data_IF_229810795341
#
_entry.id   IF_229810795341
#
_cell.length_a   1.000
_cell.length_b   1.000
_cell.length_c   1.000
_cell.angle_alpha   90.00
_cell.angle_beta   90.00
_cell.angle_gamma   90.00
#
_symmetry.space_group_name_H-M   'P 1'
#
loop_
_entity.id
_entity.type
_entity.pdbx_description
1 polymer ?
#
# COMPACT_ATOMS: atom_id res chain seq x y z
N UNK A 1 -11.90 -11.40 -2.01
CA UNK A 1 -10.89 -10.58 -1.97
C UNK A 1 -11.12 -9.32 -1.55
N UNK A 2 -10.70 -8.45 -0.95
CA UNK A 2 -11.06 -7.05 -0.31
C UNK A 2 -9.88 -6.19 -1.04
N UNK A 3 -10.24 -4.39 -0.86
CA UNK A 3 -9.23 -4.18 -0.80
C UNK A 3 -10.27 -2.53 0.01
N UNK A 4 -9.78 -0.84 0.13
CA UNK A 4 -9.96 -0.23 0.92
C UNK A 4 -10.23 1.64 0.09
N UNK A 5 -11.47 1.93 -0.08
CA UNK A 5 -11.09 2.97 -0.31
C UNK A 5 -11.95 4.18 0.56
N UNK A 6 -11.24 5.42 1.09
CA UNK A 6 -11.12 5.81 1.70
C UNK A 6 -12.80 6.77 2.14
N UNK A 7 -13.57 6.30 0.53
CA UNK A 7 -14.14 7.63 0.16
C UNK A 7 -15.65 6.05 0.40
N UNK A 8 -15.64 5.43 -0.05
CA UNK A 8 -16.67 3.88 0.22
C UNK A 8 -16.28 2.93 0.86
N UNK A 9 -15.46 2.77 1.49
CA UNK A 9 -14.93 1.71 2.40
C UNK A 9 -14.38 0.76 1.80
N UNK A 10 -14.99 -0.66 2.29
CA UNK A 10 -14.22 -1.77 1.79
C UNK A 10 -15.07 -2.42 0.85
N UNK A 11 -14.40 -2.85 -0.28
CA UNK A 11 -14.72 -2.78 -1.13
C UNK A 11 -14.18 -4.89 -1.96
N UNK A 12 -15.46 -5.68 -2.37
CA UNK A 12 -15.25 -6.76 -2.57
C UNK A 12 -15.01 -6.86 -3.94
N UNK A 13 -14.25 -7.77 -4.51
CA UNK A 13 -13.65 -7.60 -5.51
C UNK A 13 -13.61 -9.15 -5.97
N UNK A 14 -14.46 -9.39 -7.34
CA UNK A 14 -14.83 -10.55 -8.01
C UNK A 14 -13.59 -11.11 -8.81
N UNK A 15 -13.52 -12.04 -9.43
CA UNK A 15 -12.72 -13.07 -10.71
C UNK A 15 -12.60 -11.74 -11.84
N UNK A 16 -13.27 -11.10 -12.15
CA UNK A 16 -12.91 -9.91 -13.37
C UNK A 16 -12.49 -8.40 -13.21
N UNK A 17 -12.51 -8.24 -11.58
CA UNK A 17 -12.09 -7.15 -11.31
C UNK A 17 -10.41 -6.80 -11.52
N UNK A 18 -9.92 -5.65 -12.38
CA UNK A 18 -9.03 -5.77 -12.70
C UNK A 18 -7.98 -5.01 -11.22
N UNK A 19 -7.01 -5.93 -10.65
CA UNK A 19 -6.09 -5.48 -9.52
C UNK A 19 -5.16 -4.12 -10.44
N UNK A 20 -5.47 -2.59 -9.80
CA UNK A 20 -4.57 -1.62 -9.76
C UNK A 20 -2.97 -1.58 -9.03
N UNK A 21 -2.01 -1.27 -9.70
CA UNK A 21 -0.64 -0.54 -8.90
C UNK A 21 -1.02 -0.27 -7.84
N UNK A 22 0.06 -0.07 -6.97
CA UNK A 22 0.34 0.44 -5.82
C UNK A 22 -1.52 0.67 -4.75
N UNK A 23 -1.71 -0.63 -5.08
CA UNK A 23 -3.11 -0.33 -4.04
C UNK A 23 -3.24 -2.05 -3.24
N UNK A 24 -3.03 -1.66 -2.18
CA UNK A 24 -3.29 -2.78 -1.38
C UNK A 24 -4.34 -3.70 -0.94
N UNK A 25 -4.53 -5.35 -1.00
CA UNK A 25 -5.66 -6.18 -1.21
C UNK A 25 -5.11 -7.29 0.17
N UNK A 26 -6.44 -7.32 0.44
CA UNK A 26 -6.80 -8.27 1.64
C UNK A 26 -7.09 -9.98 0.98
N UNK A 27 -6.06 -10.43 0.91
CA UNK A 27 -6.53 -12.00 0.51
C UNK A 27 -6.85 -12.87 1.57
N UNK A 28 -8.23 -13.62 2.03
CA UNK A 28 -8.04 -14.18 3.36
C UNK A 28 -8.14 -15.61 2.54
N UNK A 29 -7.33 -16.49 3.00
CA UNK A 29 -6.98 -18.25 2.45
C UNK A 29 -6.92 -19.20 3.41
N UNK A 30 -7.40 -20.32 3.74
CA UNK A 30 -7.86 -21.22 4.98
C UNK A 30 -5.94 -22.12 4.74
N UNK A 31 -5.12 -21.72 3.75
CA UNK A 31 -4.14 -22.27 3.21
C UNK A 31 -3.01 -21.95 2.21
N UNK A 32 -2.00 -22.27 2.41
CA UNK A 32 -1.14 -21.36 1.05
C UNK A 32 -1.44 -21.68 -0.05
N UNK A 33 -1.46 -20.23 -0.89
CA UNK A 33 -2.38 -20.53 -2.18
C UNK A 33 -1.01 -19.80 -2.72
N UNK A 34 -0.82 -20.00 -4.08
CA UNK A 34 0.10 -19.09 -5.01
C UNK A 34 -0.71 -18.15 -5.89
N UNK A 35 -0.59 -17.21 -5.93
CA UNK A 35 -0.80 -16.16 -7.25
C UNK A 35 -0.11 -15.58 -7.91
N UNK A 36 -0.46 -15.97 -9.72
CA UNK A 36 0.35 -15.40 -10.44
C UNK A 36 0.02 -14.25 -10.69
N UNK A 37 0.68 -12.85 -10.82
CA UNK A 37 0.42 -11.76 -11.28
C UNK A 37 0.80 -11.21 -12.65
N UNK A 38 -0.39 -10.84 -13.58
CA UNK A 38 0.43 -10.53 -14.90
C UNK A 38 0.75 -8.81 -14.96
N UNK A 39 1.73 -8.37 -15.27
CA UNK A 39 1.82 -7.33 -15.24
C UNK A 39 2.11 -6.62 -16.31
N UNK A 40 0.99 -5.91 -16.79
CA UNK A 40 0.88 -4.43 -17.96
C UNK A 40 2.45 -3.32 -18.10
N UNK A 41 3.58 -4.00 -17.97
CA UNK A 41 4.17 -2.40 -17.83
C UNK A 41 4.28 -1.66 -16.45
N UNK A 42 5.32 -1.04 -15.95
CA UNK A 42 5.00 -0.08 -15.01
C UNK A 42 3.93 0.56 -15.08
N UNK A 43 4.16 1.18 -13.88
CA UNK A 43 2.31 1.75 -13.49
C UNK A 43 3.05 3.44 -13.91
N UNK A 44 2.02 4.07 -14.44
CA UNK A 44 2.46 5.53 -15.09
C UNK A 44 1.39 6.21 -14.46
N UNK A 45 0.61 5.39 -13.77
CA UNK A 45 -0.85 6.60 -13.33
C UNK A 45 -0.25 6.84 -11.89
N UNK A 46 -0.70 8.19 -10.77
CA UNK A 46 -0.57 8.33 -9.94
C UNK A 46 -1.72 7.81 -8.92
N UNK A 47 -1.95 7.24 -8.05
CA UNK A 47 -2.89 6.77 -6.78
C UNK A 47 -3.29 7.97 -5.95
N UNK A 48 -4.80 8.41 -6.10
CA UNK A 48 -5.02 9.06 -5.34
C UNK A 48 -5.20 8.65 -3.87
N UNK A 49 -5.02 9.15 -2.60
CA UNK A 49 -5.04 9.47 -1.06
C UNK A 49 -5.85 10.34 -1.06
N UNK A 50 -6.85 9.79 0.15
CA UNK A 50 -7.67 10.88 0.89
C UNK A 50 -7.38 11.06 2.13
N UNK A 51 -7.46 12.30 2.79
CA UNK A 51 -7.44 12.55 4.17
C UNK A 51 -7.73 11.44 5.09
N UNK A 52 -7.35 11.15 5.69
CA UNK A 52 -7.14 9.78 6.88
C UNK A 52 -6.60 8.55 6.34
N UNK A 53 -7.16 7.33 6.70
CA UNK A 53 -6.24 6.15 6.30
C UNK A 53 -6.62 5.58 4.89
N UNK A 54 -5.58 5.22 4.33
CA UNK A 54 -5.17 4.81 2.52
C UNK A 54 -4.90 3.48 2.63
N UNK A 55 -5.36 2.56 1.99
CA UNK A 55 -4.30 1.46 1.93
C UNK A 55 -3.96 1.35 0.30
N UNK A 56 -2.51 0.83 0.32
CA UNK A 56 -1.42 1.71 -0.60
C UNK A 56 -0.72 0.31 -1.10
N UNK A 57 0.25 0.19 -1.52
CA UNK A 57 1.54 -0.35 -2.02
C UNK A 57 2.38 0.17 -2.77
N UNK A 58 3.41 -0.12 -2.56
CA UNK A 58 4.23 0.65 -3.42
C UNK A 58 4.84 -0.29 -5.08
N UNK A 59 5.44 0.67 -5.72
CA UNK A 59 6.10 0.24 -7.19
C UNK A 59 7.69 -0.39 -6.72
N UNK A 60 7.99 -1.06 -7.82
CA UNK A 60 9.96 -0.98 -8.16
C UNK A 60 9.86 -2.73 -7.43
N UNK A 61 11.12 -3.45 -6.97
CA UNK A 61 11.13 -4.93 -7.03
C UNK A 61 11.99 -4.70 -5.62
N UNK A 62 12.70 -3.42 -5.26
CA UNK A 62 13.25 -3.53 -3.78
C UNK A 62 12.49 -2.84 -2.53
N UNK A 63 12.78 -3.28 -1.51
CA UNK A 63 12.37 -2.31 -0.57
C UNK A 63 12.71 -0.65 -0.31
N UNK A 64 12.29 0.04 0.31
CA UNK A 64 12.26 1.33 0.44
C UNK A 64 12.03 1.60 1.82
N UNK A 65 12.82 2.77 2.42
CA UNK A 65 12.12 3.25 3.46
C UNK A 65 11.35 3.72 3.19
N UNK A 66 9.96 4.27 3.91
CA UNK A 66 9.04 4.68 3.79
C UNK A 66 8.90 6.15 3.38
N UNK A 67 9.72 7.31 4.22
CA UNK A 67 10.66 8.26 3.93
C UNK A 67 11.08 8.67 2.09
N UNK A 68 11.41 7.64 2.25
CA UNK A 68 11.93 7.67 0.63
C UNK A 68 11.00 6.99 -0.19
N UNK A 69 10.15 5.99 0.29
CA UNK A 69 8.73 5.98 -0.66
C UNK A 69 7.52 6.70 -0.59
N UNK A 70 7.54 7.25 0.23
CA UNK A 70 6.59 8.72 0.43
C UNK A 70 6.93 9.84 0.44
N UNK A 71 7.98 10.18 -0.28
CA UNK A 71 8.76 11.66 -0.18
C UNK A 71 8.03 12.64 -1.14
N UNK A 72 7.05 12.32 -2.09
CA UNK A 72 6.14 13.08 -2.84
C UNK A 72 4.62 13.32 -1.98
N UNK A 73 4.84 13.08 -0.39
CA UNK A 73 3.59 12.88 -0.07
C UNK A 73 4.02 14.16 1.15
N UNK A 74 3.71 15.15 1.40
CA UNK A 74 3.77 15.93 2.16
C UNK A 74 3.52 15.54 3.20
N UNK A 75 2.05 15.30 3.03
CA UNK A 75 0.60 15.58 4.58
C UNK A 75 1.15 13.72 4.99
N UNK A 76 1.83 13.24 4.94
CA UNK A 76 1.77 11.90 5.47
C UNK A 76 2.26 11.89 6.55
N UNK A 77 1.81 11.03 8.11
CA UNK A 77 1.75 11.37 9.11
C UNK A 77 2.54 9.58 10.03
N UNK A 78 1.65 8.69 9.26
CA UNK A 78 1.87 7.24 9.81
C UNK A 78 1.71 6.23 8.85
N UNK A 79 2.53 5.27 9.42
CA UNK A 79 2.64 4.29 8.14
C UNK A 79 2.49 2.78 8.67
N UNK A 80 1.54 1.96 8.57
CA UNK A 80 1.52 0.49 8.80
C UNK A 80 1.68 -0.68 8.07
N UNK A 81 2.73 -1.27 7.75
CA UNK A 81 2.47 -2.38 6.85
C UNK A 81 2.46 -3.49 7.46
N UNK A 82 2.07 -4.52 7.04
CA UNK A 82 1.35 -5.70 7.11
C UNK A 82 2.57 -7.02 7.18
N UNK A 83 2.86 -7.82 8.00
CA UNK A 83 4.19 -8.98 8.17
C UNK A 83 3.62 -9.99 7.24
N UNK A 84 3.39 -10.76 6.19
CA UNK A 84 2.58 -11.87 5.66
C UNK A 84 3.51 -12.83 6.30
N UNK A 85 4.41 -12.80 6.61
CA UNK A 85 5.55 -14.53 7.23
C UNK A 85 4.71 -14.55 8.44
N UNK A 86 4.59 -13.07 9.86
CA UNK A 86 4.13 -13.29 10.76
C UNK A 86 2.80 -13.49 10.75
N UNK A 87 2.20 -13.14 10.05
CA UNK A 87 0.66 -12.50 9.65
C UNK A 87 -0.02 -11.76 10.63
N UNK A 88 1.05 -10.66 10.72
CA UNK A 88 0.28 -9.64 11.42
C UNK A 88 0.96 -8.01 11.72
N UNK A 89 0.43 -7.07 11.67
CA UNK A 89 0.88 -5.30 11.24
C UNK A 89 1.97 -5.49 12.34
N UNK A 90 3.22 -5.04 11.55
CA UNK A 90 4.40 -4.13 12.14
C UNK A 90 3.95 -2.85 12.80
N UNK A 91 4.89 -2.71 13.37
CA UNK A 91 5.12 -1.93 14.21
C UNK A 91 4.72 0.27 13.19
N UNK A 92 4.06 0.95 13.70
CA UNK A 92 3.70 2.12 12.97
C UNK A 92 4.84 2.77 13.21
N UNK A 93 5.40 2.99 11.82
CA UNK A 93 6.36 3.73 11.55
C UNK A 93 5.59 5.34 11.60
N UNK A 94 6.32 6.68 12.10
CA UNK A 94 6.10 7.48 12.25
C UNK A 94 7.27 8.78 10.82
N UNK A 95 6.44 9.35 10.72
CA UNK A 95 7.00 10.48 10.04
C UNK A 95 8.61 11.55 10.87
N UNK A 96 9.35 11.11 10.34
CA UNK A 96 10.38 11.87 11.46
C UNK A 96 10.38 11.12 12.79
N UNK A 97 10.10 10.07 12.93
CA UNK A 97 10.20 9.37 14.54
C UNK A 97 11.36 8.29 14.86
N UNK A 98 12.47 8.81 13.75
CA UNK A 98 13.72 8.17 14.07
C UNK A 98 14.20 6.76 13.58
N UNK A 99 12.79 6.02 13.88
CA UNK A 99 13.00 4.32 13.35
C UNK A 99 12.53 4.69 11.90
N UNK A 100 13.78 3.60 11.37
CA UNK A 100 13.34 3.57 9.69
C UNK A 100 12.30 2.35 9.87
N UNK A 101 11.33 2.75 9.05
CA UNK A 101 10.52 1.74 8.67
C UNK A 101 10.64 1.34 7.18
N UNK A 102 11.02 -0.13 6.79
CA UNK A 102 10.39 -0.33 5.26
C UNK A 102 9.25 -0.43 4.56
N UNK A 103 9.13 -0.21 3.54
CA UNK A 103 7.87 -0.57 2.49
C UNK A 103 8.59 -1.72 1.53
N UNK A 104 7.53 -2.70 1.73
CA UNK A 104 8.23 -4.19 0.58
C UNK A 104 7.10 -3.77 -0.79
N UNK A 105 7.73 -4.15 -1.79
CA UNK A 105 6.85 -4.20 -3.21
C UNK A 105 6.07 -5.64 -3.14
N UNK A 106 5.08 -5.68 -3.30
CA UNK A 106 4.21 -7.12 -3.37
C UNK A 106 3.30 -6.78 -1.23
N UNK A 107 4.08 -5.91 -0.67
CA UNK A 107 2.96 -6.11 0.53
C UNK A 107 2.35 -5.05 0.58
N UNK A 108 0.91 -4.44 0.99
CA UNK A 108 -0.15 -3.65 1.16
C UNK A 108 0.34 -2.86 2.62
N UNK A 109 0.30 -2.01 3.15
CA UNK A 109 0.27 -0.99 4.13
C UNK A 109 -0.68 -0.16 4.41
N UNK A 110 -1.07 0.81 5.16
CA UNK A 110 -1.56 1.50 5.94
C UNK A 110 -1.10 2.41 5.55
N UNK A 111 -1.67 4.04 5.01
CA UNK A 111 -0.97 5.49 5.41
C UNK A 111 -1.72 6.43 5.82
N UNK A 112 -1.66 7.12 6.43
CA UNK A 112 -2.31 8.03 7.12
C UNK A 112 -2.08 9.76 6.92
N UNK A 113 -2.97 10.13 6.09
CA UNK A 113 -2.56 11.90 5.11
C UNK A 113 -3.77 12.78 5.93
N UNK A 114 -2.87 14.02 6.14
CA UNK A 114 -3.73 14.75 6.57
C UNK A 114 -4.35 16.01 5.65
N UNK A 115 -4.06 15.81 4.34
CA UNK A 115 -4.77 16.47 3.11
C UNK A 115 -4.46 15.74 1.93
N UNK A 116 -5.57 15.38 1.80
CA UNK A 116 -5.30 14.40 0.09
C UNK A 116 -4.37 14.81 -1.01
N UNK A 117 -3.48 13.52 -1.46
CA UNK A 117 -2.59 13.75 -2.45
C UNK A 117 -2.55 12.78 -3.14
N UNK A 118 -1.71 12.88 -4.17
CA UNK A 118 -1.36 11.55 -5.34
C UNK A 118 0.03 10.80 -4.73
N UNK A 119 0.32 9.35 -4.81
CA UNK A 119 1.00 8.54 -4.18
C UNK A 119 1.60 8.29 -5.69
N UNK A 120 2.65 9.09 -6.70
CA UNK A 120 2.87 8.70 -7.91
C UNK A 120 3.97 7.58 -7.95
N UNK A 121 4.04 6.68 -8.82
CA UNK A 121 4.82 4.97 -9.16
C UNK A 121 6.52 6.16 -9.09
N UNK A 122 7.04 5.15 -8.51
CA UNK A 122 8.88 5.32 -8.90
C UNK A 122 9.29 6.03 -7.64
N UNK A 123 8.51 6.61 -6.71
CA UNK A 123 9.08 7.37 -5.97
C UNK A 123 9.70 6.04 -4.89
#
# INVERSE_FOLDING_TARGET
MLTYESKAGWITLGKDDRLKPMTGYWLYTTGPVTISLKVSGPPEEAKPLDTGWNLAGISGKTAKPAETALSGLSSWSYVVSYDPARQQYRDAGVKGGGSETLLMPGEGFWVYLNAPENLNPGT
#
